data_IF_378048225250
#
_entry.id   IF_378048225250
#
_cell.length_a   1.000
_cell.length_b   1.000
_cell.length_c   1.000
_cell.angle_alpha   90.00
_cell.angle_beta   90.00
_cell.angle_gamma   90.00
#
_symmetry.space_group_name_H-M   'P 1'
#
loop_
_entity.id
_entity.type
_entity.pdbx_description
1 polymer ?
#
# COMPACT_ATOMS: atom_id res chain seq x y z
N UNK A 1 26.37 -25.66 -20.84
CA UNK A 1 26.26 -26.35 -19.24
C UNK A 1 24.58 -25.98 -19.55
N UNK A 2 23.77 -26.82 -19.32
CA UNK A 2 22.40 -26.38 -18.98
C UNK A 2 22.66 -27.36 -17.43
N UNK A 3 21.67 -26.68 -16.29
CA UNK A 3 21.47 -27.50 -15.09
C UNK A 3 19.58 -27.35 -15.55
N UNK A 4 19.32 -28.57 -15.47
CA UNK A 4 18.01 -29.11 -15.90
C UNK A 4 18.23 -29.51 -14.09
N UNK A 5 16.79 -28.93 -13.75
CA UNK A 5 15.92 -29.62 -12.52
C UNK A 5 14.34 -29.84 -13.10
N UNK A 6 13.85 -30.69 -12.73
CA UNK A 6 13.00 -31.08 -13.15
C UNK A 6 11.83 -31.19 -11.87
N UNK A 7 10.91 -30.24 -11.98
CA UNK A 7 9.37 -30.26 -11.48
C UNK A 7 8.96 -31.08 -10.21
N UNK A 8 8.48 -29.96 -8.87
CA UNK A 8 7.71 -30.61 -8.54
C UNK A 8 6.63 -29.45 -8.25
N UNK A 9 5.27 -29.69 -8.51
CA UNK A 9 4.34 -28.72 -8.74
C UNK A 9 3.93 -28.94 -7.42
N UNK A 10 4.17 -27.53 -7.52
CA UNK A 10 3.76 -26.70 -5.68
C UNK A 10 2.40 -25.56 -5.47
N UNK A 11 1.51 -26.81 -5.30
CA UNK A 11 0.34 -26.27 -5.36
C UNK A 11 -0.14 -25.12 -4.51
N UNK A 12 -0.12 -24.26 -5.66
CA UNK A 12 -0.34 -22.68 -5.16
C UNK A 12 -1.11 -21.84 -4.26
N UNK A 13 -0.73 -21.65 -3.11
CA UNK A 13 -0.95 -21.46 -1.76
C UNK A 13 -2.17 -20.42 -1.90
N UNK A 14 -3.67 -21.27 -1.66
CA UNK A 14 -4.69 -19.29 -1.65
C UNK A 14 -3.98 -18.46 -0.72
N UNK A 15 -2.98 -18.49 0.40
CA UNK A 15 -3.05 -17.57 1.50
C UNK A 15 -1.61 -16.51 1.06
N UNK A 16 -2.09 -15.47 1.17
CA UNK A 16 -1.35 -14.56 0.30
C UNK A 16 -0.32 -13.98 1.98
N UNK A 17 -0.27 -14.60 2.89
CA UNK A 17 0.29 -14.69 4.50
C UNK A 17 1.43 -15.47 4.51
N UNK A 18 2.19 -16.18 3.43
CA UNK A 18 3.30 -17.14 3.56
C UNK A 18 3.92 -16.34 2.78
N UNK A 19 4.03 -15.18 2.15
CA UNK A 19 5.05 -14.26 1.24
C UNK A 19 5.67 -13.38 2.29
N UNK A 20 4.76 -13.39 3.42
CA UNK A 20 5.16 -11.95 4.36
C UNK A 20 6.42 -12.36 5.48
N UNK A 21 6.78 -13.76 5.53
CA UNK A 21 7.96 -13.81 6.15
C UNK A 21 9.17 -13.52 5.90
N UNK A 22 9.51 -14.13 4.81
CA UNK A 22 10.80 -13.53 3.72
C UNK A 22 11.29 -12.05 3.82
N UNK A 23 10.64 -11.19 4.10
CA UNK A 23 11.28 -9.88 3.72
C UNK A 23 10.45 -8.51 4.28
N UNK A 24 11.85 -8.33 5.04
CA UNK A 24 11.44 -7.21 6.11
C UNK A 24 10.41 -6.19 5.80
N UNK A 25 9.25 -6.28 6.66
CA UNK A 25 8.04 -5.26 6.44
C UNK A 25 8.28 -3.99 6.86
N UNK A 26 8.31 -2.98 6.47
CA UNK A 26 8.57 -1.46 6.60
C UNK A 26 7.19 -1.12 6.11
N UNK A 27 6.46 -1.23 6.74
CA UNK A 27 5.11 -0.04 7.02
C UNK A 27 3.57 0.21 5.57
N UNK A 28 2.81 -0.51 6.47
CA UNK A 28 1.59 -0.43 5.53
C UNK A 28 0.83 1.07 6.26
N UNK A 29 1.34 2.30 5.39
CA UNK A 29 0.08 3.33 4.91
C UNK A 29 0.69 4.16 3.88
N UNK A 30 0.08 4.16 2.90
CA UNK A 30 0.53 5.06 1.69
C UNK A 30 -0.04 6.44 2.42
N UNK A 31 0.79 6.97 3.63
CA UNK A 31 1.04 8.49 3.96
C UNK A 31 1.60 9.22 2.66
N UNK A 32 0.84 9.35 1.80
CA UNK A 32 1.06 10.63 0.77
C UNK A 32 2.40 11.55 1.71
N UNK A 33 3.36 11.46 0.84
CA UNK A 33 4.37 12.50 1.12
C UNK A 33 4.04 14.37 1.21
N UNK A 34 4.48 14.46 1.34
CA UNK A 34 3.92 16.58 1.55
C UNK A 34 4.62 16.41 -0.28
N UNK A 35 2.71 17.47 -0.36
CA UNK A 35 3.36 17.96 -2.08
C UNK A 35 4.71 18.80 -2.25
N UNK A 36 4.88 18.50 -3.23
CA UNK A 36 6.26 19.41 -3.88
C UNK A 36 5.70 20.57 -4.35
N UNK A 37 6.11 22.02 -4.18
CA UNK A 37 5.62 23.46 -4.94
C UNK A 37 6.50 23.35 -5.81
N UNK A 38 7.45 22.37 -6.04
CA UNK A 38 8.32 22.66 -7.44
C UNK A 38 7.85 21.94 -8.62
N UNK A 39 6.14 20.93 -8.25
CA UNK A 39 5.63 20.37 -9.03
C UNK A 39 5.26 21.57 -10.15
N UNK A 40 4.98 20.95 -11.92
CA UNK A 40 4.05 21.89 -12.33
C UNK A 40 2.55 22.14 -12.12
N UNK A 41 2.29 21.11 -12.01
CA UNK A 41 0.68 21.29 -11.39
C UNK A 41 0.36 22.31 -10.55
N UNK A 42 1.38 22.34 -9.27
CA UNK A 42 1.56 23.59 -7.92
C UNK A 42 1.73 24.67 -8.39
N UNK A 43 2.81 24.92 -9.44
CA UNK A 43 3.14 26.20 -10.09
C UNK A 43 2.11 26.80 -10.83
N UNK A 44 1.47 25.92 -11.69
CA UNK A 44 0.15 26.74 -12.60
C UNK A 44 -0.90 26.90 -11.73
N UNK A 45 -1.48 26.13 -10.05
CA UNK A 45 -2.59 26.28 -9.44
C UNK A 45 -2.46 27.54 -8.95
N UNK A 46 -0.79 28.15 -7.97
CA UNK A 46 -0.69 29.26 -7.78
C UNK A 46 -0.51 30.51 -8.41
N UNK A 47 -0.21 30.61 -9.61
CA UNK A 47 -0.34 31.63 -10.68
C UNK A 47 -1.81 31.43 -11.11
N UNK A 48 -3.15 30.81 -11.13
CA UNK A 48 -3.94 30.61 -11.20
C UNK A 48 -4.58 31.17 -9.95
N UNK A 49 -4.31 31.32 -8.85
CA UNK A 49 -4.94 31.52 -7.36
C UNK A 49 -4.63 32.77 -7.10
N UNK A 50 -3.68 33.72 -7.44
CA UNK A 50 -2.90 35.00 -7.08
C UNK A 50 -3.87 35.91 -8.02
N UNK A 51 -4.33 36.86 -7.53
CA UNK A 51 -4.89 37.91 -7.71
C UNK A 51 -6.32 37.92 -6.81
N UNK A 52 -7.32 38.25 -7.76
CA UNK A 52 -8.78 38.55 -7.13
C UNK A 52 -9.57 37.81 -7.71
N UNK A 53 -10.60 37.33 -7.37
CA UNK A 53 -11.56 35.74 -7.97
C UNK A 53 -12.01 34.71 -7.09
N UNK A 54 -10.96 34.43 -6.02
CA UNK A 54 -11.59 33.75 -5.33
C UNK A 54 -10.86 32.25 -5.20
N UNK A 55 -11.74 31.06 -5.38
CA UNK A 55 -10.83 29.72 -4.99
C UNK A 55 -10.98 29.61 -6.71
N UNK A 56 -10.13 29.13 -7.66
CA UNK A 56 -9.93 28.93 -9.17
C UNK A 56 -10.18 27.73 -9.00
N UNK A 57 -10.22 26.49 -8.74
CA UNK A 57 -10.01 25.46 -9.15
C UNK A 57 -11.34 24.47 -8.25
N UNK A 58 -11.72 23.38 -8.45
CA UNK A 58 -13.05 23.11 -7.82
C UNK A 58 -12.67 21.67 -6.40
N UNK A 59 -12.92 22.59 -5.66
CA UNK A 59 -12.91 21.98 -3.96
C UNK A 59 -13.92 20.18 -4.30
N UNK A 60 -13.62 19.27 -3.86
CA UNK A 60 -14.57 17.97 -3.67
C UNK A 60 -15.17 17.86 -1.98
N UNK A 61 -16.32 18.18 -2.56
CA UNK A 61 -17.22 18.18 -1.05
C UNK A 61 -17.66 16.76 -0.85
N UNK A 62 -18.31 15.87 -2.02
CA UNK A 62 -19.46 14.88 -1.38
C UNK A 62 -18.12 13.63 -1.13
N UNK A 63 -17.74 13.50 -0.45
CA UNK A 63 -17.08 12.42 0.01
C UNK A 63 -17.81 10.76 0.33
N UNK A 64 -18.12 10.01 -0.69
CA UNK A 64 -18.67 8.66 -0.28
C UNK A 64 -18.09 7.73 0.60
N UNK A 65 -16.81 7.74 0.07
CA UNK A 65 -15.61 6.37 0.85
C UNK A 65 -15.66 6.85 1.79
N UNK A 66 -15.43 5.59 2.64
CA UNK A 66 -15.01 6.06 4.41
C UNK A 66 -13.69 5.61 4.48
N UNK A 67 -13.44 4.59 3.90
CA UNK A 67 -12.46 3.70 3.77
C UNK A 67 -11.44 3.94 2.32
N UNK A 68 -10.08 3.90 2.92
CA UNK A 68 -8.68 3.89 1.58
C UNK A 68 -8.46 2.56 1.17
N UNK A 69 -7.98 2.67 -0.05
CA UNK A 69 -7.06 0.97 0.24
C UNK A 69 -5.43 1.48 0.70
N UNK A 70 -5.37 0.35 1.57
CA UNK A 70 -4.14 0.16 1.77
C UNK A 70 -3.16 -0.68 0.88
N UNK A 71 -1.83 -0.24 0.94
CA UNK A 71 -0.81 -0.32 -0.11
C UNK A 71 0.43 -0.97 0.73
N UNK A 72 0.34 -2.21 0.34
CA UNK A 72 1.92 -2.96 1.15
C UNK A 72 3.47 -2.06 0.42
N UNK A 73 4.40 -1.66 1.10
CA UNK A 73 5.79 -1.67 0.58
C UNK A 73 6.41 -2.86 1.22
N UNK A 74 6.66 -3.71 0.07
CA UNK A 74 7.15 -5.05 0.05
C UNK A 74 8.90 -4.80 -0.58
N UNK A 75 9.78 -4.73 0.45
CA UNK A 75 11.39 -4.31 0.50
C UNK A 75 11.89 -6.17 0.16
N UNK A 76 12.80 -6.16 -0.99
CA UNK A 76 13.70 -7.31 -0.87
C UNK A 76 14.65 -7.34 -0.12
N UNK A 77 14.98 -8.07 0.72
CA UNK A 77 16.24 -7.93 1.70
C UNK A 77 17.46 -8.63 0.74
N UNK A 78 17.76 -9.20 -0.07
CA UNK A 78 18.85 -9.27 -1.02
C UNK A 78 18.70 -8.05 -1.80
N UNK A 79 17.90 -7.23 -2.71
CA UNK A 79 18.34 -6.49 -3.84
C UNK A 79 17.90 -4.74 -2.51
N UNK A 80 17.05 -4.90 -1.85
CA UNK A 80 16.48 -3.16 -1.41
C UNK A 80 15.62 -2.70 -2.25
N UNK A 81 14.99 -3.42 -3.64
CA UNK A 81 14.30 -2.66 -4.39
C UNK A 81 12.61 -2.85 -3.92
N UNK A 82 11.86 -2.01 -4.03
CA UNK A 82 10.90 -1.74 -3.17
C UNK A 82 9.50 -2.11 -4.29
N UNK A 83 8.73 -3.11 -3.99
CA UNK A 83 7.56 -3.54 -4.38
C UNK A 83 6.35 -3.02 -3.97
N UNK A 84 5.29 -2.33 -4.86
CA UNK A 84 3.83 -1.94 -4.26
C UNK A 84 2.55 -2.58 -4.35
N UNK A 85 2.08 -3.38 -3.79
CA UNK A 85 1.44 -4.31 -3.61
C UNK A 85 -0.24 -3.77 -2.90
N UNK A 86 -1.23 -3.19 -3.77
CA UNK A 86 -2.35 -3.21 -3.12
C UNK A 86 -3.19 -4.22 -2.91
N UNK A 87 -4.06 -3.81 -1.74
CA UNK A 87 -5.66 -4.93 -1.19
C UNK A 87 -6.43 -4.16 -1.00
N UNK A 88 -7.50 -4.80 -1.04
CA UNK A 88 -8.83 -4.35 -1.07
C UNK A 88 -9.17 -3.39 0.29
N UNK A 89 -10.48 -2.88 0.16
CA UNK A 89 -10.63 -2.17 1.17
C UNK A 89 -10.97 -2.83 2.37
N UNK A 90 -10.61 -2.49 3.73
CA UNK A 90 -10.53 -2.55 4.88
C UNK A 90 -10.82 -1.51 6.21
N UNK A 91 -11.80 -1.67 7.03
CA UNK A 91 -11.73 -0.67 8.15
C UNK A 91 -10.74 -0.44 9.18
N UNK A 92 -10.32 -2.13 9.29
CA UNK A 92 -9.44 -1.95 10.51
C UNK A 92 -8.23 -3.08 9.50
N UNK A 93 -6.84 -2.72 9.74
CA UNK A 93 -5.99 -3.31 9.16
C UNK A 93 -4.94 -3.71 10.04
N UNK A 94 -4.25 -4.52 10.55
CA UNK A 94 -3.36 -5.03 11.66
C UNK A 94 -2.16 -5.61 11.10
N UNK A 95 -1.22 -5.12 11.06
CA UNK A 95 0.22 -5.80 10.54
C UNK A 95 1.32 -6.65 11.91
N UNK A 96 1.01 -7.69 11.73
CA UNK A 96 2.12 -8.80 12.47
C UNK A 96 1.18 -8.87 13.84
N UNK A 97 -0.19 -9.45 13.94
CA UNK A 97 -0.96 -9.62 14.97
C UNK A 97 -0.56 -11.23 15.60
N UNK A 98 -0.94 -11.51 16.67
CA UNK A 98 -0.32 -12.88 17.07
C UNK A 98 -1.93 -14.08 16.25
N UNK A 99 -0.91 -14.73 15.45
CA UNK A 99 -1.73 -15.81 15.21
C UNK A 99 -2.67 -16.73 16.04
N UNK A 100 -4.06 -16.27 16.06
CA UNK A 100 -5.40 -16.64 16.84
C UNK A 100 -5.36 -18.42 16.77
N UNK A 101 -4.94 -18.72 18.05
CA UNK A 101 -4.52 -20.65 17.94
C UNK A 101 -5.85 -20.81 17.80
N UNK A 102 -5.80 -21.68 17.31
CA UNK A 102 -7.14 -23.01 16.77
C UNK A 102 -7.15 -23.28 18.29
N UNK A 103 -8.58 -22.72 18.31
CA UNK A 103 -9.42 -23.51 19.49
C UNK A 103 -9.39 -23.39 20.79
N UNK A 104 -8.98 -22.16 21.75
CA UNK A 104 -9.59 -22.03 23.20
C UNK A 104 -11.11 -21.72 22.98
N UNK A 105 -11.82 -22.81 23.61
CA UNK A 105 -13.18 -22.49 24.11
C UNK A 105 -13.27 -21.61 25.20
N UNK A 106 -13.57 -20.27 25.34
CA UNK A 106 -13.60 -19.40 25.79
C UNK A 106 -14.81 -20.11 26.52
N UNK A 107 -15.09 -20.34 27.63
CA UNK A 107 -15.97 -20.27 28.80
C UNK A 107 -15.31 -19.27 29.68
#
# INVERSE_FOLDING_TARGET
MACREEEEGGERSENQEDLVQEQGLQEAHPAQGKDSLSAQGKRRYERKQSGYGGQTKPVFHKKAKTTKKIVLKLQCQSCKHYSQHPIKRCKYFEIGGDKKGKGTSLF
#
